data_IF_224410863377
#
_entry.id   IF_224410863377
#
_cell.length_a   1.000
_cell.length_b   1.000
_cell.length_c   1.000
_cell.angle_alpha   90.00
_cell.angle_beta   90.00
_cell.angle_gamma   90.00
#
_symmetry.space_group_name_H-M   'P 1'
#
loop_
_entity.id
_entity.type
_entity.pdbx_description
1 polymer ?
#
# COMPACT_ATOMS: atom_id res chain seq x y z
N UNK A 1 4.29 10.81 -5.95
CA UNK A 1 3.21 10.85 -4.94
C UNK A 1 2.12 11.95 -5.95
N UNK A 2 1.18 10.96 -6.15
CA UNK A 2 0.10 11.52 -7.31
C UNK A 2 -1.10 11.52 -6.55
N UNK A 3 -1.34 11.01 -4.84
CA UNK A 3 -2.38 11.14 -4.28
C UNK A 3 -2.96 12.23 -3.13
N UNK A 4 -1.28 13.55 -2.84
CA UNK A 4 -1.60 14.52 -2.18
C UNK A 4 -0.25 14.25 -1.36
N UNK A 5 0.77 12.56 -1.38
CA UNK A 5 1.99 12.83 -0.76
C UNK A 5 2.21 12.95 0.69
N UNK A 6 3.15 14.21 1.24
CA UNK A 6 2.64 14.39 2.63
C UNK A 6 2.04 14.89 3.47
N UNK A 7 0.85 15.61 2.70
CA UNK A 7 -0.36 16.67 3.11
C UNK A 7 -1.36 15.75 3.18
N UNK A 8 -2.03 14.48 2.39
CA UNK A 8 -2.97 13.63 2.74
C UNK A 8 -2.96 12.10 1.64
N UNK A 9 -1.32 12.18 1.09
CA UNK A 9 -1.12 10.98 0.21
C UNK A 9 -1.90 9.32 0.78
N UNK A 10 -2.05 8.88 0.17
CA UNK A 10 -2.71 7.23 0.60
C UNK A 10 -1.29 6.72 0.33
N UNK A 11 -1.12 6.20 1.36
CA UNK A 11 -0.01 4.71 1.54
C UNK A 11 -0.28 3.30 1.56
N UNK A 12 -0.12 3.21 0.28
CA UNK A 12 -0.65 1.57 0.35
C UNK A 12 0.06 0.67 -0.86
N UNK A 13 -0.07 -0.57 -0.78
CA UNK A 13 0.02 -1.54 -1.48
C UNK A 13 -0.85 -2.55 -2.56
N UNK A 14 -0.58 -2.73 -3.65
CA UNK A 14 -1.32 -4.11 -3.65
C UNK A 14 -1.02 -5.28 -3.20
N UNK A 15 -1.39 -6.47 -3.41
CA UNK A 15 -1.07 -8.24 -2.59
C UNK A 15 -0.01 -8.42 -3.17
N UNK A 16 0.50 -8.08 -4.58
CA UNK A 16 1.38 -8.64 -5.49
C UNK A 16 2.55 -8.12 -5.38
N UNK A 17 2.55 -6.59 -4.83
CA UNK A 17 3.66 -6.20 -4.14
C UNK A 17 3.96 -6.85 -2.85
N UNK A 18 2.98 -6.50 -2.40
CA UNK A 18 3.59 -7.32 -0.36
C UNK A 18 3.67 -8.77 -0.66
N UNK A 19 3.47 -9.61 -1.31
CA UNK A 19 3.77 -10.85 -1.26
C UNK A 19 5.61 -11.19 -1.70
N UNK A 20 5.82 -9.94 -2.11
CA UNK A 20 7.60 -10.21 -2.64
C UNK A 20 8.57 -9.71 -1.69
N UNK A 21 7.78 -8.96 -0.36
CA UNK A 21 8.48 -8.46 1.07
C UNK A 21 9.22 -9.72 1.61
N UNK A 22 8.55 -10.51 2.50
CA UNK A 22 8.76 -11.63 3.31
C UNK A 22 7.50 -10.74 4.33
N UNK A 23 7.34 -10.15 4.40
CA UNK A 23 6.09 -9.33 5.03
C UNK A 23 5.00 -9.79 5.99
N UNK A 24 4.38 -10.43 4.60
CA UNK A 24 2.88 -10.58 3.92
C UNK A 24 2.46 -12.08 4.37
N UNK A 25 1.97 -12.37 5.08
CA UNK A 25 1.08 -13.85 5.40
C UNK A 25 0.09 -14.03 4.26
N UNK A 26 0.64 -14.84 2.91
CA UNK A 26 -0.23 -15.29 2.23
C UNK A 26 -1.46 -15.15 2.18
N UNK A 27 -1.75 -16.27 2.94
CA UNK A 27 -3.31 -16.90 3.58
C UNK A 27 -4.22 -15.60 3.70
N UNK A 28 -3.78 -14.79 4.32
CA UNK A 28 -4.52 -14.14 5.30
C UNK A 28 -4.03 -12.83 4.36
N UNK A 29 -3.60 -12.49 3.33
CA UNK A 29 -3.34 -10.86 2.89
C UNK A 29 -2.99 -9.79 4.17
N UNK A 30 -2.00 -10.28 4.80
CA UNK A 30 -2.24 -8.88 6.16
C UNK A 30 -0.62 -9.33 6.31
N UNK A 31 0.32 -8.10 7.00
CA UNK A 31 1.24 -7.71 7.41
C UNK A 31 1.13 -8.76 8.67
N UNK A 32 2.05 -9.85 8.53
CA UNK A 32 2.48 -10.81 9.43
C UNK A 32 3.21 -10.00 11.08
N UNK A 33 2.64 -10.31 12.50
CA UNK A 33 3.48 -9.43 12.92
C UNK A 33 4.45 -10.56 13.81
N UNK A 34 5.12 -11.71 13.40
CA UNK A 34 6.05 -12.58 13.66
C UNK A 34 6.80 -12.40 13.01
N UNK A 35 6.92 -12.09 11.50
CA UNK A 35 8.18 -12.06 10.55
C UNK A 35 8.13 -9.98 10.83
N UNK A 36 7.67 -9.21 10.83
CA UNK A 36 7.72 -7.89 11.52
C UNK A 36 8.57 -7.99 12.64
N UNK A 37 8.15 -8.24 13.61
CA UNK A 37 9.18 -8.39 15.00
C UNK A 37 10.57 -9.47 14.78
N UNK A 38 10.44 -10.14 13.74
CA UNK A 38 11.45 -10.95 13.36
C UNK A 38 12.68 -9.75 12.85
N UNK A 39 12.43 -9.18 12.06
CA UNK A 39 13.20 -7.86 11.25
C UNK A 39 12.89 -6.60 12.07
N UNK A 40 12.74 -6.57 12.98
CA UNK A 40 12.50 -5.24 13.92
C UNK A 40 12.11 -4.33 13.45
N UNK A 41 10.99 -4.75 12.27
CA UNK A 41 9.92 -3.67 11.50
C UNK A 41 8.74 -3.41 12.17
N UNK A 42 8.35 -2.09 12.72
CA UNK A 42 7.17 -1.41 13.43
C UNK A 42 5.94 -1.78 12.27
N UNK A 43 5.25 -2.66 12.53
CA UNK A 43 3.65 -2.48 11.76
C UNK A 43 2.87 -0.87 11.13
N UNK A 44 3.18 -0.29 11.67
CA UNK A 44 2.61 0.99 11.41
C UNK A 44 3.15 1.63 10.69
N UNK A 45 4.54 1.58 9.87
CA UNK A 45 5.39 2.23 8.96
C UNK A 45 5.01 1.13 7.86
N UNK A 46 3.94 0.15 7.95
CA UNK A 46 4.08 -0.79 6.56
C UNK A 46 2.70 -0.15 5.66
N UNK A 47 2.83 0.20 4.75
CA UNK A 47 1.32 0.70 3.93
C UNK A 47 -0.15 -0.37 3.93
N UNK A 48 -0.59 0.31 3.76
CA UNK A 48 -2.30 -0.26 3.60
C UNK A 48 -2.39 -1.80 2.54
N UNK A 49 -2.49 -2.74 2.51
CA UNK A 49 -2.56 -4.02 1.70
C UNK A 49 -4.13 -3.80 1.16
N UNK A 50 -4.22 -3.18 -0.39
CA UNK A 50 -4.58 -3.15 -1.23
C UNK A 50 -5.39 -4.81 -2.02
N UNK A 51 -6.38 -4.44 -2.93
CA UNK A 51 -6.39 -5.28 -3.72
C UNK A 51 -5.97 -5.35 -5.42
N UNK A 52 -5.63 -5.86 -5.90
CA UNK A 52 -4.82 -5.51 -7.54
C UNK A 52 -5.76 -5.27 -8.77
N UNK A 53 -6.97 -5.25 -8.14
CA UNK A 53 -8.21 -4.31 -9.02
C UNK A 53 -9.24 -4.06 -8.21
N UNK A 54 -9.03 -2.45 -8.16
CA UNK A 54 -9.70 -1.78 -7.78
C UNK A 54 -8.98 -0.09 -7.83
N UNK A 55 -10.52 1.26 -7.56
CA UNK A 55 -10.22 2.22 -7.61
C UNK A 55 -9.39 2.76 -6.30
N UNK A 56 -8.07 2.55 -6.28
CA UNK A 56 -7.43 3.16 -5.06
C UNK A 56 -7.77 4.28 -4.75
N UNK A 57 -7.91 5.62 -5.65
CA UNK A 57 -8.09 6.97 -5.75
C UNK A 57 -7.74 7.69 -6.58
N UNK A 58 -7.44 8.89 -6.56
CA UNK A 58 -7.51 10.05 -7.76
C UNK A 58 -6.28 10.70 -7.29
N UNK A 59 -5.80 10.54 -8.82
CA UNK A 59 -4.18 11.83 -8.94
C UNK A 59 -5.30 12.96 -8.62
N UNK A 60 -4.24 14.04 -7.23
CA UNK A 60 -4.80 15.56 -6.69
C UNK A 60 -3.27 16.37 -7.26
N UNK A 61 -2.85 16.03 -8.12
CA UNK A 61 -2.00 16.89 -8.38
C UNK A 61 -1.35 16.95 -10.08
N UNK A 62 -1.19 18.11 -10.38
CA UNK A 62 -0.56 18.23 -11.95
C UNK A 62 -1.18 18.00 -12.96
N UNK A 63 -1.58 18.03 -14.55
CA UNK A 63 -1.83 17.59 -15.75
C UNK A 63 -3.22 16.99 -15.77
N UNK A 64 -3.42 15.38 -14.62
CA UNK A 64 -4.07 14.80 -14.81
C UNK A 64 -4.69 14.46 -13.45
N UNK A 65 -5.03 15.73 -12.68
CA UNK A 65 -5.46 15.80 -11.57
C UNK A 65 -6.87 15.51 -11.84
N UNK A 66 -7.67 14.37 -11.11
CA UNK A 66 -9.01 13.86 -10.84
C UNK A 66 -8.94 12.51 -11.87
N UNK A 67 -7.94 12.28 -12.32
CA UNK A 67 -8.16 10.72 -13.39
C UNK A 67 -7.88 9.92 -12.07
N UNK A 68 -8.77 8.62 -12.08
CA UNK A 68 -8.58 7.44 -11.48
C UNK A 68 -7.28 6.83 -10.90
N UNK A 69 -7.03 6.38 -10.14
CA UNK A 69 -5.50 5.37 -9.99
C UNK A 69 -6.06 4.13 -9.78
N UNK A 70 -6.42 3.06 -10.19
CA UNK A 70 -6.97 1.59 -10.53
C UNK A 70 -5.95 0.44 -11.01
N UNK A 71 -5.65 -0.63 -10.29
CA UNK A 71 -5.60 -1.99 -10.70
C UNK A 71 -5.69 -2.17 -9.72
#
# INVERSE_FOLDING_TARGET
>A
HLTGGKDNGLYITDVTNASRTMLMNIETLAWDPTLCRYFDIPMKLLPEIKSSSEVYGKITVGPLEGIPISG
#
